data_IF_497491994619
#
_entry.id   IF_497491994619
#
_cell.length_a   1.000
_cell.length_b   1.000
_cell.length_c   1.000
_cell.angle_alpha   90.00
_cell.angle_beta   90.00
_cell.angle_gamma   90.00
#
_symmetry.space_group_name_H-M   'P 1'
#
loop_
_entity.id
_entity.type
_entity.pdbx_description
1 polymer ?
#
# COMPACT_ATOMS: atom_id res chain seq x y z
N UNK A 1 -9.40 -11.69 50.52
CA UNK A 1 -8.54 -13.14 49.48
C UNK A 1 -8.50 -11.95 48.18
N UNK A 2 -7.74 -11.47 47.50
CA UNK A 2 -8.08 -10.79 46.58
C UNK A 2 -7.66 -11.82 45.48
N UNK A 3 -9.05 -11.54 44.11
CA UNK A 3 -8.22 -12.44 43.23
C UNK A 3 -7.01 -11.20 42.34
N UNK A 4 -6.29 -11.87 41.91
CA UNK A 4 -4.90 -11.16 41.29
C UNK A 4 -5.72 -11.39 39.59
N UNK A 5 -5.76 -9.93 39.18
CA UNK A 5 -6.50 -9.52 37.65
C UNK A 5 -4.98 -10.21 36.68
N UNK A 6 -5.73 -11.14 35.76
CA UNK A 6 -4.71 -11.70 35.28
C UNK A 6 -4.23 -10.76 33.92
N UNK A 7 -3.02 -10.66 33.51
CA UNK A 7 -2.76 -9.47 32.32
C UNK A 7 -3.03 -9.94 31.01
N UNK A 8 -3.08 -9.32 30.29
CA UNK A 8 -3.58 -9.48 28.46
C UNK A 8 -2.68 -10.42 28.00
N UNK A 9 -0.97 -10.51 28.54
CA UNK A 9 -0.54 -11.66 27.97
C UNK A 9 -0.65 -12.74 28.59
N UNK A 10 -1.17 -13.04 29.95
CA UNK A 10 -1.66 -14.34 30.33
C UNK A 10 -2.44 -15.61 29.09
N UNK A 11 -3.01 -15.24 27.72
CA UNK A 11 -4.23 -15.80 26.93
C UNK A 11 -3.41 -16.31 25.71
N UNK A 12 -2.81 -15.91 25.34
CA UNK A 12 -2.16 -16.26 24.55
C UNK A 12 -1.71 -18.33 24.47
N UNK A 13 -2.07 -18.88 23.43
CA UNK A 13 -2.09 -20.52 23.55
C UNK A 13 -0.73 -20.68 23.04
N UNK A 14 0.10 -21.49 23.81
CA UNK A 14 1.43 -21.73 23.19
C UNK A 14 1.23 -23.45 21.80
N UNK A 15 1.23 -22.95 20.76
CA UNK A 15 1.53 -23.50 19.94
C UNK A 15 2.50 -24.58 19.48
N UNK A 16 2.45 -25.40 19.55
CA UNK A 16 3.69 -26.69 19.66
C UNK A 16 4.22 -26.97 18.06
N UNK A 17 4.93 -26.42 17.46
CA UNK A 17 5.35 -26.91 16.40
C UNK A 17 5.60 -28.02 16.23
N UNK A 18 5.43 -28.78 15.14
CA UNK A 18 5.96 -30.39 14.57
C UNK A 18 7.26 -30.22 14.13
N UNK A 19 8.45 -31.21 14.43
CA UNK A 19 9.36 -31.11 13.59
C UNK A 19 9.33 -32.13 12.18
N UNK A 20 9.08 -32.05 11.20
CA UNK A 20 8.59 -32.78 10.06
C UNK A 20 9.38 -32.83 9.22
N UNK A 21 10.55 -33.64 8.67
CA UNK A 21 11.72 -33.75 8.08
C UNK A 21 11.65 -33.60 6.51
N UNK A 22 12.88 -34.05 5.88
CA UNK A 22 12.89 -33.40 4.72
C UNK A 22 12.39 -34.16 3.19
N UNK A 23 11.90 -33.94 1.95
CA UNK A 23 11.64 -34.67 0.95
C UNK A 23 12.66 -33.76 -0.30
N UNK A 24 13.21 -34.52 -1.41
CA UNK A 24 14.44 -34.19 -2.42
C UNK A 24 13.84 -34.15 -3.54
N UNK A 25 14.68 -33.34 -4.81
CA UNK A 25 15.06 -33.36 -5.76
C UNK A 25 14.33 -32.81 -6.58
N UNK A 26 14.59 -31.80 -7.71
CA UNK A 26 15.11 -31.90 -8.83
C UNK A 26 14.45 -32.03 -10.26
N UNK A 27 13.92 -31.16 -11.28
CA UNK A 27 13.97 -31.12 -12.16
C UNK A 27 13.84 -29.80 -13.14
N UNK A 28 15.28 -29.23 -13.93
CA UNK A 28 15.35 -29.29 -15.19
C UNK A 28 14.48 -28.41 -15.86
N UNK A 29 14.86 -27.57 -16.98
CA UNK A 29 14.13 -27.29 -18.01
C UNK A 29 13.39 -26.38 -18.78
N UNK A 30 14.11 -25.14 -19.42
CA UNK A 30 13.35 -24.19 -19.87
C UNK A 30 12.71 -24.43 -20.79
N UNK A 31 11.44 -23.25 -21.27
CA UNK A 31 12.21 -21.93 -22.41
C UNK A 31 11.53 -20.94 -22.54
N UNK A 32 12.45 -19.98 -22.37
CA UNK A 32 12.05 -18.91 -22.55
C UNK A 32 10.73 -18.36 -23.59
N UNK A 33 9.76 -17.65 -23.29
CA UNK A 33 8.85 -17.29 -24.46
C UNK A 33 9.63 -15.71 -24.91
N UNK A 34 9.83 -15.96 -26.24
CA UNK A 34 10.86 -15.28 -27.18
C UNK A 34 10.40 -13.83 -26.99
N UNK A 35 11.30 -13.09 -26.86
CA UNK A 35 10.94 -11.43 -27.28
C UNK A 35 10.70 -11.44 -28.79
N UNK A 36 9.71 -11.42 -28.61
CA UNK A 36 8.70 -10.83 -30.03
C UNK A 36 8.98 -9.43 -29.72
N UNK A 37 9.15 -8.38 -30.16
CA UNK A 37 8.91 -7.11 -30.17
C UNK A 37 7.95 -6.85 -30.52
N UNK A 38 6.60 -6.55 -29.51
CA UNK A 38 5.29 -6.27 -29.86
C UNK A 38 5.80 -4.78 -28.81
N UNK A 39 5.31 -3.35 -29.79
CA UNK A 39 5.57 -2.20 -29.34
C UNK A 39 4.18 -2.12 -28.66
N UNK A 40 4.30 -1.90 -27.23
CA UNK A 40 3.45 -1.80 -26.43
C UNK A 40 1.84 -1.32 -26.60
N UNK A 41 0.93 -1.39 -27.00
CA UNK A 41 -0.34 -0.86 -27.51
C UNK A 41 -0.43 0.41 -26.17
N UNK A 42 -0.77 1.87 -26.61
CA UNK A 42 -0.51 2.47 -25.77
C UNK A 42 -1.50 2.65 -24.48
N UNK A 43 -2.52 1.51 -24.55
CA UNK A 43 -3.59 1.02 -23.78
C UNK A 43 -2.79 0.17 -23.10
N UNK A 44 -1.77 -0.25 -22.72
CA UNK A 44 -1.39 -1.37 -21.69
C UNK A 44 -0.11 -0.32 -20.72
N UNK A 45 0.24 1.15 -21.54
CA UNK A 45 1.32 1.96 -21.38
C UNK A 45 0.59 2.68 -20.10
N UNK A 46 -0.46 3.51 -20.71
CA UNK A 46 -1.39 3.87 -20.29
C UNK A 46 -2.20 3.33 -18.50
N UNK A 47 -2.60 1.93 -18.74
CA UNK A 47 -3.31 1.43 -17.50
C UNK A 47 -1.50 0.81 -16.56
N UNK A 48 -0.61 0.73 -17.11
CA UNK A 48 0.41 0.59 -16.48
C UNK A 48 1.30 2.12 -15.26
N UNK A 49 1.05 3.29 -16.26
CA UNK A 49 0.87 4.41 -15.40
C UNK A 49 -0.37 4.60 -14.29
N UNK A 50 -1.31 4.70 -14.56
CA UNK A 50 -2.04 4.87 -13.58
C UNK A 50 -2.05 3.48 -12.59
N UNK A 51 -1.44 2.50 -12.94
CA UNK A 51 -1.38 1.87 -11.71
C UNK A 51 -0.04 2.19 -10.63
N UNK A 52 1.10 2.88 -11.40
CA UNK A 52 1.96 3.55 -10.69
C UNK A 52 1.41 4.70 -9.90
N UNK A 53 0.74 5.35 -10.26
CA UNK A 53 0.18 6.67 -9.99
C UNK A 53 -0.23 6.21 -8.30
N UNK A 54 -1.57 4.74 -8.49
CA UNK A 54 -2.03 4.97 -7.27
C UNK A 54 -1.63 4.04 -6.28
N UNK A 55 -0.15 3.57 -6.71
CA UNK A 55 0.50 3.27 -5.66
C UNK A 55 1.49 4.05 -5.24
N UNK A 56 2.13 5.52 -5.73
CA UNK A 56 2.52 6.48 -5.51
C UNK A 56 1.37 7.42 -4.06
N UNK A 57 -0.02 7.43 -4.48
CA UNK A 57 -0.52 8.13 -3.43
C UNK A 57 -0.95 6.85 -2.21
N UNK A 58 -1.14 5.50 -2.93
CA UNK A 58 -1.34 4.52 -1.54
C UNK A 58 0.27 4.56 -0.15
N UNK A 59 1.67 4.76 -0.89
CA UNK A 59 2.67 4.39 0.04
C UNK A 59 2.34 5.99 0.66
N UNK A 60 1.93 7.22 0.04
CA UNK A 60 1.74 8.48 1.25
C UNK A 60 0.47 8.10 2.02
N UNK A 61 -0.56 7.55 1.32
CA UNK A 61 -1.60 7.55 2.22
C UNK A 61 -1.01 6.45 3.77
N UNK A 62 -0.26 5.49 3.84
CA UNK A 62 0.40 4.81 4.94
C UNK A 62 1.47 5.46 5.21
N UNK A 63 2.05 6.47 4.65
CA UNK A 63 3.04 6.81 5.43
C UNK A 63 2.53 7.97 6.77
N UNK A 64 2.92 7.62 8.13
CA UNK A 64 2.67 8.43 9.13
C UNK A 64 3.63 9.83 9.55
N UNK A 65 4.25 9.43 8.86
CA UNK A 65 5.05 11.09 8.80
C UNK A 65 4.14 12.14 8.69
N UNK A 66 3.57 12.47 7.23
CA UNK A 66 2.61 13.38 7.14
C UNK A 66 1.67 13.46 7.58
N UNK A 67 1.02 12.89 8.98
CA UNK A 67 -0.26 13.12 9.86
C UNK A 67 -1.28 11.69 9.33
N UNK A 68 -2.36 11.98 9.81
CA UNK A 68 -3.40 11.13 9.66
C UNK A 68 -4.13 11.53 8.40
N UNK A 69 -4.32 10.68 7.52
CA UNK A 69 -4.76 10.49 6.37
C UNK A 69 -6.91 10.20 6.10
N UNK A 70 -7.43 9.85 6.96
CA UNK A 70 -8.78 9.60 7.29
C UNK A 70 -9.42 10.96 7.73
N UNK A 71 -10.66 10.80 7.32
CA UNK A 71 -11.24 12.00 7.36
C UNK A 71 -10.91 13.30 6.15
N UNK A 72 -10.07 13.21 5.96
CA UNK A 72 -9.20 14.83 4.78
C UNK A 72 -9.06 13.86 3.61
N UNK A 73 -9.15 15.00 2.58
CA UNK A 73 -8.72 14.59 1.14
C UNK A 73 -7.36 14.89 1.03
N UNK A 74 -6.69 13.89 0.29
CA UNK A 74 -5.20 13.66 -0.04
C UNK A 74 -4.72 14.68 0.01
N UNK A 75 -5.45 15.59 -1.19
CA UNK A 75 -4.85 17.39 -1.34
C UNK A 75 -4.68 18.07 0.17
N UNK A 76 -5.87 17.99 0.95
CA UNK A 76 -5.75 18.34 2.36
C UNK A 76 -4.63 18.22 2.86
N UNK A 77 -4.18 16.69 2.97
CA UNK A 77 -3.29 16.28 3.47
C UNK A 77 -1.90 16.39 3.48
N UNK A 78 -1.79 16.94 2.20
CA UNK A 78 -0.73 17.17 1.32
C UNK A 78 -0.14 18.71 1.88
N UNK A 79 -0.85 19.52 1.64
CA UNK A 79 -1.22 21.28 1.86
C UNK A 79 -0.92 21.00 3.64
N UNK A 80 -1.72 20.36 4.40
CA UNK A 80 -1.11 20.34 6.02
C UNK A 80 0.28 19.66 6.42
N UNK A 81 1.03 18.73 5.38
CA UNK A 81 2.21 18.16 5.57
C UNK A 81 3.25 19.57 4.95
N UNK A 82 2.69 20.31 4.24
CA UNK A 82 3.92 21.46 3.65
C UNK A 82 3.97 22.30 4.51
N UNK A 83 2.85 23.09 4.73
CA UNK A 83 2.31 23.86 6.29
C UNK A 83 3.06 23.46 7.26
N UNK A 84 3.39 22.54 7.63
CA UNK A 84 4.32 21.53 8.95
C UNK A 84 5.76 21.35 8.33
N UNK A 85 6.12 21.80 7.38
CA UNK A 85 7.04 21.49 6.72
C UNK A 85 8.02 20.54 6.73
N UNK A 86 7.35 19.44 6.73
CA UNK A 86 7.30 17.30 6.06
C UNK A 86 8.10 17.50 4.69
N UNK A 87 7.49 18.40 3.87
CA UNK A 87 8.16 17.98 2.55
C UNK A 87 7.74 16.85 2.17
N UNK A 88 6.41 17.00 1.94
CA UNK A 88 5.57 15.96 1.23
C UNK A 88 5.94 15.66 -0.02
N UNK A 89 6.32 14.76 -1.04
CA UNK A 89 6.81 14.28 -2.29
C UNK A 89 5.93 15.14 -3.14
N UNK A 90 6.46 15.94 -4.10
CA UNK A 90 5.82 16.54 -5.35
C UNK A 90 4.85 15.52 -6.68
N UNK A 91 5.63 14.46 -6.79
CA UNK A 91 4.46 13.58 -7.45
C UNK A 91 3.54 13.40 -7.48
N UNK A 92 3.28 13.14 -5.61
CA UNK A 92 1.61 13.30 -4.97
C UNK A 92 1.00 14.20 -5.88
N UNK A 93 1.14 15.19 -5.70
CA UNK A 93 0.79 16.27 -6.22
C UNK A 93 0.09 16.68 -7.99
N UNK A 94 1.58 16.55 -8.02
CA UNK A 94 0.94 16.26 -9.67
C UNK A 94 -0.21 15.64 -10.20
N UNK A 95 0.03 14.06 -9.31
CA UNK A 95 -1.25 13.05 -9.66
C UNK A 95 -2.43 13.65 -9.46
N UNK A 96 -2.27 14.39 -8.09
CA UNK A 96 -3.90 14.60 -7.68
C UNK A 96 -4.46 15.72 -8.47
N UNK A 97 -3.48 16.63 -9.08
CA UNK A 97 -3.79 17.32 -10.03
C UNK A 97 -4.50 17.30 -11.89
N UNK A 98 -3.55 15.81 -12.00
CA UNK A 98 -3.89 14.94 -13.21
C UNK A 98 -5.50 14.30 -13.11
N UNK A 99 -6.23 14.27 -12.01
CA UNK A 99 -7.15 13.47 -11.44
C UNK A 99 -8.18 14.11 -10.47
N UNK A 100 -8.82 15.51 -10.94
CA UNK A 100 -9.54 16.27 -9.99
C UNK A 100 -10.80 15.68 -9.85
N UNK A 101 -11.71 15.06 -10.78
CA UNK A 101 -13.09 14.51 -10.42
C UNK A 101 -12.91 13.09 -9.42
N UNK A 102 -11.77 12.02 -9.78
CA UNK A 102 -11.63 11.15 -9.30
C UNK A 102 -11.85 10.71 -7.87
N UNK A 103 -12.85 10.05 -7.28
CA UNK A 103 -12.57 9.36 -5.93
C UNK A 103 -11.44 8.69 -5.81
N UNK A 104 -10.93 7.96 -6.43
CA UNK A 104 -9.52 6.51 -6.05
C UNK A 104 -8.54 7.54 -5.94
N UNK A 105 -8.49 8.93 -6.26
CA UNK A 105 -7.10 9.72 -6.50
C UNK A 105 -7.19 10.60 -5.63
N UNK A 106 -8.51 11.48 -5.14
CA UNK A 106 -8.57 12.73 -4.22
C UNK A 106 -8.71 11.66 -2.88
N UNK A 107 -9.63 10.59 -2.81
CA UNK A 107 -9.40 10.28 -1.09
C UNK A 107 -8.91 9.22 -0.72
N UNK A 108 -8.46 9.21 0.73
CA UNK A 108 -7.74 8.17 0.89
C UNK A 108 -7.99 6.77 0.95
N UNK A 109 -7.61 5.69 1.17
CA UNK A 109 -7.40 4.21 1.45
C UNK A 109 -8.68 3.94 1.83
N UNK A 110 -9.09 4.66 2.85
CA UNK A 110 -10.15 4.04 4.25
C UNK A 110 -11.47 4.83 3.50
N UNK A 111 -11.29 5.81 2.71
CA UNK A 111 -12.69 6.41 2.47
C UNK A 111 -14.19 5.72 2.79
N UNK A 112 -14.12 4.76 2.39
CA UNK A 112 -15.19 3.98 2.08
C UNK A 112 -15.45 2.57 3.49
N UNK A 113 -14.96 3.09 4.40
CA UNK A 113 -14.67 2.51 5.44
C UNK A 113 -15.80 3.73 6.58
N UNK A 114 -16.49 3.10 7.11
CA UNK A 114 -17.18 4.39 8.51
C UNK A 114 -16.43 3.69 9.31
N UNK A 115 -15.83 5.24 10.19
CA UNK A 115 -15.30 5.50 10.83
C UNK A 115 -15.83 6.13 12.05
#
# INVERSE_FOLDING_TARGET
>A
MGRKRRLITDSFPKVKRRKGGPGPGKEDGAPEPGLRGEEPCEEILAAHLDETHLEILRQFDLNRHFGPCTGITRLQRWERAEQLGLEPPQEVLKVLWAHPEDPQYQCSLWHLYPI
#
